data_IF_149592960722
#
_entry.id   IF_149592960722
#
_cell.length_a   1.000
_cell.length_b   1.000
_cell.length_c   1.000
_cell.angle_alpha   90.00
_cell.angle_beta   90.00
_cell.angle_gamma   90.00
#
_symmetry.space_group_name_H-M   'P 1'
#
loop_
_entity.id
_entity.type
_entity.pdbx_description
1 polymer ?
#
# COMPACT_ATOMS: atom_id res chain seq x y z
N UNK A 1 -28.96 30.72 -54.38
CA UNK A 1 -27.72 30.94 -54.20
C UNK A 1 -26.72 30.86 -53.16
N UNK A 2 -26.93 31.21 -52.20
CA UNK A 2 -26.37 31.24 -50.86
C UNK A 2 -25.91 30.38 -50.12
N UNK A 3 -27.09 29.29 -50.03
CA UNK A 3 -27.31 28.01 -49.29
C UNK A 3 -26.52 27.36 -50.10
N UNK A 4 -26.62 27.32 -51.22
CA UNK A 4 -25.73 25.94 -51.77
C UNK A 4 -24.67 25.97 -51.60
N UNK A 5 -23.59 27.42 -51.62
CA UNK A 5 -22.21 27.32 -51.35
C UNK A 5 -21.98 27.05 -49.94
N UNK A 6 -22.93 26.77 -49.04
CA UNK A 6 -22.96 26.42 -47.50
C UNK A 6 -23.15 25.23 -47.68
N UNK A 7 -23.87 23.95 -48.22
CA UNK A 7 -24.10 23.25 -48.29
C UNK A 7 -22.69 22.10 -49.21
N UNK A 8 -22.21 22.74 -49.64
CA UNK A 8 -20.86 22.46 -50.41
C UNK A 8 -19.90 22.88 -49.63
N UNK A 9 -19.71 23.56 -48.73
CA UNK A 9 -18.63 23.36 -48.10
C UNK A 9 -18.59 22.70 -46.62
N UNK A 10 -19.73 22.44 -45.85
CA UNK A 10 -20.20 21.36 -45.39
C UNK A 10 -19.71 20.35 -45.62
N UNK A 11 -20.23 19.96 -47.02
CA UNK A 11 -19.66 18.60 -47.38
C UNK A 11 -18.03 18.26 -47.89
N UNK A 12 -17.54 19.46 -47.79
CA UNK A 12 -16.09 19.63 -48.07
C UNK A 12 -15.40 19.07 -46.59
N UNK A 13 -15.57 19.57 -45.85
CA UNK A 13 -15.32 19.72 -44.26
C UNK A 13 -15.36 18.23 -44.13
N UNK A 14 -16.57 17.53 -44.09
CA UNK A 14 -17.06 15.63 -43.84
C UNK A 14 -15.69 15.55 -44.45
N UNK A 15 -15.36 15.81 -45.85
CA UNK A 15 -14.62 14.45 -46.73
C UNK A 15 -12.78 15.06 -46.30
N UNK A 16 -12.60 15.94 -45.66
CA UNK A 16 -10.90 16.23 -44.79
C UNK A 16 -10.97 15.63 -43.75
N UNK A 17 -12.26 15.52 -42.71
CA UNK A 17 -11.87 14.82 -41.40
C UNK A 17 -11.82 13.11 -41.93
N UNK A 18 -12.52 12.15 -43.36
CA UNK A 18 -12.38 11.06 -42.98
C UNK A 18 -10.95 10.03 -43.42
N UNK A 19 -9.99 11.05 -44.32
CA UNK A 19 -8.81 10.63 -44.60
C UNK A 19 -8.04 10.62 -43.37
N UNK A 20 -8.51 11.67 -42.04
CA UNK A 20 -7.37 11.54 -41.07
C UNK A 20 -7.56 9.85 -40.14
N UNK A 21 -8.46 8.97 -40.44
CA UNK A 21 -8.14 7.55 -39.87
C UNK A 21 -8.08 7.22 -40.50
N UNK A 22 -7.63 6.93 -42.07
CA UNK A 22 -6.97 5.76 -42.61
C UNK A 22 -5.52 5.78 -41.95
N UNK A 23 -4.90 6.66 -42.01
CA UNK A 23 -3.44 6.65 -41.68
C UNK A 23 -3.32 5.96 -40.34
N UNK A 24 -3.57 6.13 -38.95
CA UNK A 24 -3.70 5.57 -37.73
C UNK A 24 -4.47 4.13 -37.82
N UNK A 25 -5.51 4.38 -38.23
CA UNK A 25 -5.53 2.50 -38.67
C UNK A 25 -5.17 1.48 -39.10
N UNK A 26 -4.26 1.94 -40.18
CA UNK A 26 -2.74 1.03 -40.79
C UNK A 26 -1.37 1.02 -39.73
N UNK A 27 -1.15 1.91 -38.80
CA UNK A 27 -0.38 2.35 -38.03
C UNK A 27 -0.81 1.08 -36.62
N UNK A 28 -1.80 1.43 -36.35
CA UNK A 28 -2.47 0.46 -35.35
C UNK A 28 -2.44 -1.17 -35.59
N UNK A 29 -2.36 -1.13 -37.02
CA UNK A 29 -2.75 -3.01 -37.62
C UNK A 29 -0.81 -3.17 -37.80
N UNK A 30 -0.06 -2.42 -37.50
CA UNK A 30 1.21 -3.21 -37.81
C UNK A 30 1.64 -3.15 -35.73
N UNK A 31 0.98 -2.82 -35.23
CA UNK A 31 1.53 -3.09 -33.35
C UNK A 31 0.92 -4.41 -33.22
N UNK A 32 -0.04 -4.89 -33.57
CA UNK A 32 -0.86 -6.06 -33.89
C UNK A 32 -0.21 -6.91 -34.44
N UNK A 33 0.96 -6.96 -35.50
CA UNK A 33 1.63 -7.79 -36.07
C UNK A 33 2.34 -8.57 -34.76
N UNK A 34 1.80 -9.63 -34.39
CA UNK A 34 2.75 -10.42 -33.44
C UNK A 34 4.08 -10.36 -33.84
N UNK A 35 5.26 -9.26 -33.16
CA UNK A 35 6.61 -9.58 -33.24
C UNK A 35 6.73 -11.03 -32.48
N UNK A 36 7.12 -11.84 -33.25
CA UNK A 36 8.11 -13.01 -32.28
C UNK A 36 8.87 -12.79 -31.69
N UNK A 37 8.73 -13.08 -30.25
CA UNK A 37 9.74 -11.72 -29.08
C UNK A 37 10.68 -12.76 -28.80
N UNK A 38 10.55 -13.91 -29.25
CA UNK A 38 12.00 -14.38 -29.12
C UNK A 38 12.30 -14.71 -31.06
N UNK A 39 13.62 -14.52 -30.62
CA UNK A 39 14.51 -15.50 -31.82
C UNK A 39 13.82 -16.48 -31.81
N UNK A 40 13.85 -17.38 -32.88
CA UNK A 40 13.77 -18.41 -33.28
C UNK A 40 14.96 -19.93 -32.69
N UNK A 41 14.74 -20.30 -31.93
CA UNK A 41 15.58 -20.82 -31.14
C UNK A 41 15.72 -22.27 -32.18
N UNK A 42 16.63 -21.82 -33.25
CA UNK A 42 17.89 -22.52 -34.06
C UNK A 42 17.55 -24.17 -33.09
N UNK A 43 16.80 -25.16 -33.34
CA UNK A 43 16.79 -26.36 -33.15
C UNK A 43 18.63 -26.84 -33.04
N UNK A 44 18.50 -26.64 -31.83
CA UNK A 44 20.60 -26.57 -30.96
C UNK A 44 19.59 -28.39 -31.31
N UNK A 45 20.64 -29.13 -32.65
CA UNK A 45 21.07 -30.26 -32.61
C UNK A 45 21.29 -30.65 -31.17
N UNK A 46 20.81 -31.57 -30.83
CA UNK A 46 21.35 -32.46 -29.33
C UNK A 46 22.70 -32.31 -29.34
N UNK A 47 23.40 -31.62 -28.51
CA UNK A 47 24.47 -31.89 -27.71
C UNK A 47 23.87 -32.45 -27.16
N UNK A 48 24.01 -33.11 -26.78
CA UNK A 48 23.95 -34.38 -25.85
C UNK A 48 24.61 -33.65 -24.71
N UNK A 49 23.37 -32.94 -23.70
CA UNK A 49 24.30 -32.46 -22.54
C UNK A 49 23.87 -34.03 -21.46
N UNK A 50 25.17 -33.84 -21.60
CA UNK A 50 26.02 -34.84 -20.75
C UNK A 50 25.11 -35.15 -19.45
N UNK A 51 24.32 -35.79 -19.43
CA UNK A 51 23.40 -36.12 -18.09
C UNK A 51 24.33 -36.57 -16.97
N UNK A 52 24.77 -35.26 -15.81
CA UNK A 52 25.84 -35.29 -15.07
C UNK A 52 25.06 -36.44 -14.34
N UNK A 53 26.10 -37.55 -14.02
CA UNK A 53 26.22 -38.28 -13.21
C UNK A 53 25.18 -38.52 -11.63
N UNK A 54 24.22 -38.80 -12.06
CA UNK A 54 23.32 -38.79 -10.57
C UNK A 54 23.90 -39.08 -9.13
N UNK A 55 25.07 -39.36 -9.33
CA UNK A 55 25.80 -39.86 -8.06
C UNK A 55 26.73 -38.03 -7.59
N UNK A 56 26.81 -37.38 -8.84
CA UNK A 56 27.39 -36.02 -8.62
C UNK A 56 25.96 -34.51 -7.68
N UNK A 57 24.64 -35.08 -7.66
CA UNK A 57 23.77 -34.36 -7.23
C UNK A 57 24.15 -34.58 -5.55
N UNK A 58 24.93 -33.72 -5.00
CA UNK A 58 24.60 -33.57 -3.48
C UNK A 58 23.16 -33.69 -3.04
N UNK A 59 22.86 -34.35 -2.42
CA UNK A 59 20.80 -34.39 -1.95
C UNK A 59 21.31 -33.23 -0.73
N UNK A 60 21.23 -32.50 -1.12
CA UNK A 60 21.38 -31.17 0.04
C UNK A 60 19.83 -31.37 0.87
N UNK A 61 20.22 -31.66 1.95
CA UNK A 61 18.98 -31.71 2.52
C UNK A 61 18.76 -30.95 2.59
N UNK A 62 17.45 -30.09 2.55
CA UNK A 62 16.73 -29.23 2.64
C UNK A 62 16.05 -29.60 3.69
N UNK A 63 17.04 -28.74 5.34
CA UNK A 63 16.67 -28.48 6.32
C UNK A 63 15.35 -27.74 6.53
N UNK A 64 14.44 -28.26 6.62
CA UNK A 64 12.78 -27.98 6.95
C UNK A 64 13.05 -26.88 7.73
N UNK A 65 13.24 -25.61 7.39
CA UNK A 65 12.79 -24.52 8.05
C UNK A 65 11.38 -24.43 8.80
N UNK A 66 11.81 -24.51 10.50
CA UNK A 66 10.25 -24.68 11.10
C UNK A 66 9.83 -23.04 11.42
N UNK A 67 8.97 -23.17 10.36
CA UNK A 67 7.96 -21.38 10.11
C UNK A 67 7.02 -21.58 11.20
N UNK A 68 7.50 -20.66 11.60
CA UNK A 68 6.81 -20.24 13.18
C UNK A 68 5.17 -20.59 12.24
N UNK A 69 4.49 -21.54 12.44
CA UNK A 69 3.16 -20.91 11.83
C UNK A 69 2.38 -20.34 12.49
N UNK A 70 2.58 -19.60 13.41
CA UNK A 70 1.96 -18.17 13.36
C UNK A 70 1.98 -16.97 12.48
N UNK A 71 3.53 -17.15 12.56
CA UNK A 71 4.04 -16.13 11.30
C UNK A 71 3.31 -16.65 9.72
N UNK A 72 3.42 -17.38 9.71
CA UNK A 72 2.90 -17.76 8.37
C UNK A 72 1.43 -17.19 8.05
N UNK A 73 0.92 -17.31 9.45
CA UNK A 73 -0.78 -17.14 9.31
C UNK A 73 -1.59 -16.06 9.62
N UNK A 74 -0.44 -15.10 9.70
CA UNK A 74 -0.60 -13.71 9.97
C UNK A 74 0.14 -13.32 9.07
N UNK A 75 1.15 -13.50 8.03
CA UNK A 75 1.06 -13.04 6.84
C UNK A 75 -0.13 -13.67 5.57
N UNK A 76 -0.55 -14.52 6.05
CA UNK A 76 -1.62 -14.94 4.94
C UNK A 76 -2.81 -14.00 5.14
N UNK A 77 -2.84 -13.80 6.27
CA UNK A 77 -4.06 -12.58 6.75
C UNK A 77 -3.90 -11.68 6.24
N UNK A 78 -2.43 -10.77 6.12
CA UNK A 78 -2.40 -9.84 5.88
C UNK A 78 -2.44 -9.67 4.35
N UNK A 79 -1.83 -10.83 3.38
CA UNK A 79 -2.31 -10.80 2.20
C UNK A 79 -3.50 -10.83 1.57
N UNK A 80 -4.31 -11.56 2.13
CA UNK A 80 -5.90 -11.00 2.18
C UNK A 80 -6.32 -10.03 2.62
N UNK A 81 -6.60 -9.46 3.40
CA UNK A 81 -6.99 -8.10 3.48
C UNK A 81 -6.48 -6.83 2.80
N UNK A 82 -5.22 -7.42 2.59
CA UNK A 82 -4.20 -6.53 1.41
C UNK A 82 -5.32 -6.56 0.17
N UNK A 83 -5.36 -7.58 -0.29
CA UNK A 83 -6.20 -8.16 -1.75
C UNK A 83 -7.38 -7.63 -1.79
N UNK A 84 -8.19 -7.33 -0.55
CA UNK A 84 -9.39 -7.37 0.00
C UNK A 84 -9.36 -5.16 -0.51
N UNK A 85 -8.81 -4.94 0.77
CA UNK A 85 -8.43 -3.47 0.04
C UNK A 85 -7.96 -2.91 -1.49
N UNK A 86 -7.18 -3.44 -2.29
CA UNK A 86 -6.72 -3.41 -3.52
C UNK A 86 -8.11 -3.45 -4.57
N UNK A 87 -9.07 -4.30 -3.99
CA UNK A 87 -10.11 -4.97 -5.17
C UNK A 87 -11.46 -3.97 -4.62
N UNK A 88 -11.19 -3.12 -3.48
CA UNK A 88 -12.05 -2.25 -3.17
C UNK A 88 -12.07 -0.95 -3.88
N UNK A 89 -10.28 -0.18 -3.32
CA UNK A 89 -9.87 0.27 -4.27
C UNK A 89 -10.17 0.53 -5.71
N UNK A 90 -9.86 -0.31 -6.25
CA UNK A 90 -10.17 -0.61 -8.01
C UNK A 90 -11.37 -0.31 -8.73
N UNK A 91 -12.59 -1.12 -7.47
CA UNK A 91 -13.49 -1.05 -7.62
C UNK A 91 -14.67 0.44 -6.87
N UNK A 92 -13.61 1.38 -6.58
CA UNK A 92 -13.94 2.83 -6.19
C UNK A 92 -15.39 2.39 -5.15
N UNK A 93 -15.03 1.04 -3.98
CA UNK A 93 -15.21 1.22 -2.77
C UNK A 93 -14.89 1.42 -2.09
N UNK A 94 -14.77 3.32 -1.49
CA UNK A 94 -13.86 3.60 -1.31
C UNK A 94 -14.12 3.58 0.66
N UNK A 95 -15.25 3.51 1.01
CA UNK A 95 -15.57 3.14 2.33
C UNK A 95 -15.18 2.08 2.78
N UNK A 96 -15.50 1.13 2.13
CA UNK A 96 -14.69 -0.61 2.86
C UNK A 96 -13.21 -0.79 2.43
N UNK A 97 -12.38 0.04 1.64
CA UNK A 97 -11.29 0.14 1.61
C UNK A 97 -10.66 0.65 2.83
N UNK A 98 -11.03 1.92 3.01
CA UNK A 98 -10.72 2.50 4.43
C UNK A 98 -10.85 1.67 5.65
N UNK A 99 -11.51 1.22 5.54
CA UNK A 99 -11.81 -0.31 6.80
C UNK A 99 -10.70 -1.37 6.80
N UNK A 100 -10.63 -1.73 5.52
CA UNK A 100 -9.45 -2.33 5.19
C UNK A 100 -8.33 -1.97 5.57
N UNK A 101 -7.87 -0.85 5.49
CA UNK A 101 -6.73 -0.44 5.80
C UNK A 101 -6.67 0.04 7.14
N UNK A 102 -7.07 0.35 7.61
CA UNK A 102 -7.37 0.36 9.12
C UNK A 102 -7.50 -1.41 10.19
N UNK A 103 -7.83 -2.22 9.48
CA UNK A 103 -7.45 -3.43 9.90
C UNK A 103 -5.85 -4.27 9.65
N UNK A 104 -5.43 -3.68 8.36
CA UNK A 104 -4.13 -3.76 7.93
C UNK A 104 -3.26 -3.05 8.97
N UNK A 105 -3.39 -1.83 9.68
CA UNK A 105 -3.04 -0.76 10.66
C UNK A 105 -3.25 -1.54 11.98
N UNK A 106 -3.67 -1.98 12.15
CA UNK A 106 -4.11 -2.90 13.95
C UNK A 106 -3.16 -4.06 13.53
N UNK A 107 -2.80 -4.88 12.75
CA UNK A 107 -2.23 -6.10 12.17
C UNK A 107 -0.88 -5.89 12.50
N UNK A 108 -0.62 -4.74 12.01
CA UNK A 108 0.97 -3.87 12.13
C UNK A 108 0.80 -3.57 13.41
N UNK A 109 0.42 -2.79 14.12
CA UNK A 109 0.24 -2.44 15.24
C UNK A 109 0.46 -3.25 16.36
N UNK A 110 -0.09 -4.56 15.64
CA UNK A 110 0.00 -5.72 16.83
C UNK A 110 1.28 -6.47 17.14
N UNK A 111 2.36 -6.43 15.95
CA UNK A 111 3.37 -7.00 15.62
C UNK A 111 4.37 -5.85 15.63
N UNK A 112 4.43 -4.83 16.14
CA UNK A 112 5.34 -3.85 16.72
C UNK A 112 6.04 -3.13 15.24
N UNK A 113 4.97 -3.05 14.39
CA UNK A 113 6.01 -2.87 12.95
C UNK A 113 5.00 -1.23 12.85
N UNK A 114 5.65 -0.85 13.83
CA UNK A 114 4.87 1.09 13.48
C UNK A 114 4.94 1.77 12.48
N UNK A 115 6.25 1.69 11.37
CA UNK A 115 5.90 2.58 10.17
C UNK A 115 5.21 2.08 9.36
N UNK A 116 4.50 0.96 9.37
CA UNK A 116 3.52 0.70 8.38
C UNK A 116 2.23 0.42 8.43
N UNK A 117 2.44 0.37 10.04
CA UNK A 117 1.04 0.78 10.95
C UNK A 117 0.48 2.29 10.79
N UNK A 118 1.16 3.18 10.90
CA UNK A 118 1.52 4.83 10.62
C UNK A 118 0.55 4.82 8.71
N UNK A 119 2.14 3.87 7.96
CA UNK A 119 1.41 4.40 6.92
C UNK A 119 -0.57 3.89 6.36
N UNK A 120 -0.35 2.75 6.50
CA UNK A 120 -2.19 2.06 6.35
C UNK A 120 -2.82 2.94 7.36
N UNK A 121 -3.04 3.79 8.80
CA UNK A 121 -3.79 4.30 9.51
C UNK A 121 -3.88 6.35 8.63
N UNK A 122 -2.67 6.58 8.49
CA UNK A 122 -2.55 7.33 6.96
C UNK A 122 -3.97 7.46 5.85
N UNK A 123 -3.99 6.20 4.88
CA UNK A 123 -4.33 5.99 4.30
C UNK A 123 -6.11 5.65 4.63
N UNK A 124 -6.21 5.53 5.59
CA UNK A 124 -7.47 5.01 6.02
C UNK A 124 -8.31 6.59 6.46
N UNK A 125 -7.49 7.15 6.99
CA UNK A 125 -7.99 8.31 7.26
C UNK A 125 -8.03 8.79 5.75
N UNK A 126 -7.11 9.39 4.99
CA UNK A 126 -7.57 10.36 3.91
C UNK A 126 -8.83 9.95 3.01
N UNK A 127 -9.06 8.46 2.99
CA UNK A 127 -10.34 8.00 2.41
C UNK A 127 -11.47 8.43 3.40
N UNK A 128 -11.46 7.99 4.93
CA UNK A 128 -12.49 8.09 5.61
C UNK A 128 -13.17 9.91 5.51
N UNK A 129 -12.31 10.58 5.69
CA UNK A 129 -12.92 12.47 5.64
C UNK A 129 -13.25 12.85 3.93
N UNK A 130 -12.48 11.94 2.85
CA UNK A 130 -12.93 11.95 1.42
C UNK A 130 -14.63 11.54 1.55
N UNK A 131 -14.85 10.61 2.21
CA UNK A 131 -15.92 9.50 2.37
C UNK A 131 -17.11 10.34 3.46
N UNK A 132 -16.33 11.71 4.04
CA UNK A 132 -17.42 12.18 5.55
C UNK A 132 -17.66 11.11 6.55
N UNK A 133 -16.83 9.69 6.50
CA UNK A 133 -17.07 8.77 7.65
C UNK A 133 -16.30 9.64 8.90
N UNK A 134 -17.34 10.49 9.48
CA UNK A 134 -16.51 10.86 10.74
C UNK A 134 -16.17 9.88 11.96
N UNK A 135 -16.92 9.07 11.93
CA UNK A 135 -17.06 7.92 13.09
C UNK A 135 -15.69 6.97 12.71
N UNK A 136 -15.23 6.25 11.63
CA UNK A 136 -13.56 5.61 11.17
C UNK A 136 -13.09 6.69 10.87
N UNK A 137 -13.10 8.02 10.66
CA UNK A 137 -11.82 9.02 10.31
C UNK A 137 -11.44 9.11 12.77
N UNK A 138 -12.39 9.44 13.46
CA UNK A 138 -11.61 9.56 14.94
C UNK A 138 -11.23 8.07 14.81
N UNK A 139 -11.60 7.06 14.35
CA UNK A 139 -10.97 5.91 15.03
C UNK A 139 -9.45 6.09 14.42
N UNK A 140 -9.00 6.16 12.83
CA UNK A 140 -7.97 6.48 11.96
C UNK A 140 -7.00 7.24 13.20
N UNK A 141 -7.66 8.63 13.48
CA UNK A 141 -6.68 9.77 14.27
C UNK A 141 -6.31 9.03 15.52
N UNK A 142 -7.32 8.16 16.71
CA UNK A 142 -6.67 7.58 17.16
C UNK A 142 -5.58 6.33 17.29
N UNK A 143 -6.17 5.50 16.25
CA UNK A 143 -4.70 4.98 15.88
C UNK A 143 -3.93 5.58 15.19
N UNK A 144 -3.50 6.52 14.96
CA UNK A 144 -2.06 7.36 14.12
C UNK A 144 -1.88 8.02 15.54
N UNK A 145 -2.19 8.40 16.41
CA UNK A 145 -1.85 8.82 17.80
C UNK A 145 -1.51 7.98 18.36
N UNK A 146 -1.78 6.58 18.44
CA UNK A 146 -1.07 5.55 18.74
C UNK A 146 0.54 4.94 18.45
N UNK A 147 0.38 4.99 16.86
CA UNK A 147 1.50 5.08 16.14
C UNK A 147 2.77 6.17 16.65
N UNK A 148 2.41 7.30 16.69
CA UNK A 148 3.18 8.52 16.71
C UNK A 148 3.52 8.03 18.32
N UNK A 149 2.73 7.62 19.13
CA UNK A 149 3.28 7.95 20.52
C UNK A 149 4.20 7.00 21.29
N UNK A 150 4.28 5.46 19.88
CA UNK A 150 4.43 4.61 19.95
C UNK A 150 6.50 5.02 19.24
N UNK A 151 6.10 6.36 18.59
CA UNK A 151 7.68 6.36 18.43
C UNK A 151 8.83 7.83 19.09
N UNK A 152 7.06 8.04 20.45
CA UNK A 152 8.45 9.50 21.31
C UNK A 152 7.76 10.76 20.79
N UNK A 153 6.54 10.69 20.00
CA UNK A 153 6.26 12.20 19.04
C UNK A 153 4.70 12.16 19.92
N UNK A 154 5.03 12.45 21.24
CA UNK A 154 3.69 12.72 22.13
C UNK A 154 3.39 13.88 21.58
N UNK A 155 3.59 15.02 21.09
CA UNK A 155 3.00 16.69 20.75
C UNK A 155 2.18 15.73 19.35
N UNK A 156 2.56 15.59 18.77
CA UNK A 156 2.08 15.39 17.49
C UNK A 156 0.81 14.18 17.68
N UNK A 157 0.98 13.02 18.75
CA UNK A 157 -0.32 12.22 18.86
C UNK A 157 -1.20 13.25 19.76
N UNK A 158 -1.07 13.86 20.82
CA UNK A 158 -2.07 14.82 21.29
C UNK A 158 -2.61 15.59 20.41
N UNK A 159 -2.10 16.11 19.21
CA UNK A 159 -2.61 17.10 18.40
C UNK A 159 -3.69 16.18 17.76
N UNK A 160 -3.27 15.30 17.46
CA UNK A 160 -4.43 14.15 16.27
C UNK A 160 -5.73 13.71 17.49
N UNK A 161 -5.13 13.44 18.49
CA UNK A 161 -6.46 13.05 19.61
C UNK A 161 -7.31 14.25 20.11
N UNK A 162 -6.70 15.64 20.41
CA UNK A 162 -8.09 16.79 20.49
C UNK A 162 -8.27 17.04 18.98
N UNK A 163 -7.86 16.61 17.76
CA UNK A 163 -9.01 16.78 16.56
C UNK A 163 -10.06 15.99 16.70
N UNK A 164 -9.60 14.68 17.20
CA UNK A 164 -10.37 13.58 17.11
C UNK A 164 -11.59 13.42 18.27
N UNK A 165 -10.90 13.91 19.61
CA UNK A 165 -12.20 14.63 20.27
C UNK A 165 -13.10 15.42 19.86
N UNK A 166 -12.77 16.51 19.13
CA UNK A 166 -13.19 17.90 18.86
C UNK A 166 -14.12 17.71 17.51
N UNK A 167 -14.26 16.42 16.98
CA UNK A 167 -14.81 15.84 15.90
C UNK A 167 -15.87 15.23 16.80
N UNK A 168 -15.45 14.19 17.60
CA UNK A 168 -16.46 13.15 18.63
C UNK A 168 -17.24 13.82 19.14
N UNK A 169 -16.59 15.62 19.49
CA UNK A 169 -18.15 16.21 20.38
C UNK A 169 -18.77 16.94 19.23
N UNK A 170 -18.40 17.43 18.43
CA UNK A 170 -19.21 18.14 17.43
C UNK A 170 -20.61 17.49 16.59
N UNK A 171 -20.24 16.12 17.29
CA UNK A 171 -21.29 15.13 16.58
C UNK A 171 -21.76 14.30 17.49
N UNK A 172 -21.50 14.41 18.94
CA UNK A 172 -22.05 14.04 20.26
C UNK A 172 -21.87 12.67 20.40
N UNK A 173 -20.94 12.10 19.64
CA UNK A 173 -19.98 10.80 20.33
C UNK A 173 -19.58 10.54 21.21
N UNK A 174 -20.34 10.43 22.55
CA UNK A 174 -20.03 10.59 23.76
C UNK A 174 -19.06 9.18 24.36
N UNK A 175 -19.25 7.85 24.09
CA UNK A 175 -18.37 6.93 23.86
C UNK A 175 -16.82 7.31 23.57
N UNK A 176 -16.80 8.17 22.49
CA UNK A 176 -15.74 8.27 21.58
C UNK A 176 -14.67 9.08 21.97
N UNK A 177 -15.50 9.90 22.43
CA UNK A 177 -15.09 10.84 23.70
C UNK A 177 -14.18 10.48 25.10
N UNK A 178 -15.11 9.81 25.53
CA UNK A 178 -14.34 9.06 26.93
C UNK A 178 -13.27 7.99 26.32
N UNK A 179 -13.26 7.53 25.40
CA UNK A 179 -12.15 6.73 24.95
C UNK A 179 -10.79 7.11 24.69
N UNK A 180 -11.30 8.83 24.08
CA UNK A 180 -10.51 9.49 23.36
C UNK A 180 -9.27 10.12 24.75
N UNK A 181 -10.25 10.75 25.65
CA UNK A 181 -9.66 10.79 27.19
C UNK A 181 -8.97 9.54 27.81
N UNK A 182 -9.11 8.69 27.59
CA UNK A 182 -8.61 7.71 28.62
C UNK A 182 -7.07 7.81 27.71
N UNK A 183 -6.87 7.82 26.54
CA UNK A 183 -5.97 7.15 25.76
C UNK A 183 -5.15 8.42 25.94
N UNK A 184 -5.62 10.17 26.04
CA UNK A 184 -4.80 11.09 26.51
C UNK A 184 -4.61 11.03 27.23
N UNK A 185 -4.23 10.42 28.87
CA UNK A 185 -4.41 10.73 29.81
C UNK A 185 -3.15 9.64 30.12
N UNK A 186 -3.37 8.36 29.41
CA UNK A 186 -2.40 7.11 29.06
C UNK A 186 -0.69 7.66 28.17
N UNK A 187 -1.18 8.86 27.51
CA UNK A 187 0.16 9.71 27.00
C UNK A 187 0.61 10.43 27.33
N UNK A 188 0.22 11.15 28.54
CA UNK A 188 0.85 11.96 29.25
C UNK A 188 1.65 11.11 30.61
N UNK A 189 0.82 10.09 31.30
CA UNK A 189 1.53 9.39 32.25
C UNK A 189 2.76 8.90 31.93
N UNK A 190 2.43 8.56 30.25
CA UNK A 190 3.76 7.81 29.28
C UNK A 190 4.81 8.87 29.03
N UNK A 191 4.59 10.02 29.15
CA UNK A 191 5.44 11.15 28.33
C UNK A 191 6.93 11.80 29.91
N UNK A 192 5.86 11.57 30.92
CA UNK A 192 6.46 11.76 31.79
C UNK A 192 7.34 10.40 32.41
N UNK A 193 7.33 9.08 31.91
CA UNK A 193 8.33 8.17 32.06
C UNK A 193 8.26 7.17 30.94
N UNK A 194 9.31 7.59 30.16
CA UNK A 194 10.07 6.93 28.55
C UNK A 194 10.00 5.55 29.09
N UNK A 195 9.33 4.73 28.57
CA UNK A 195 9.81 3.24 28.98
C UNK A 195 10.55 2.34 27.84
N UNK A 196 10.55 3.64 26.88
CA UNK A 196 11.29 2.52 25.71
C UNK A 196 11.89 3.72 24.91
N UNK A 197 13.12 4.03 25.18
CA UNK A 197 14.50 4.28 23.88
C UNK A 197 14.32 3.33 22.91
N UNK A 198 13.45 3.98 22.01
CA UNK A 198 13.71 3.02 20.54
C UNK A 198 15.10 2.79 19.86
N UNK A 199 16.13 2.25 20.40
CA UNK A 199 17.34 2.23 20.08
C UNK A 199 17.40 1.92 18.49
N UNK A 200 16.89 2.81 17.63
CA UNK A 200 17.21 2.59 16.14
C UNK A 200 19.02 3.22 15.98
N UNK A 201 18.64 4.06 16.39
CA UNK A 201 20.10 4.84 16.21
C UNK A 201 21.28 3.96 16.61
N UNK A 202 21.65 3.35 17.38
CA UNK A 202 22.56 2.75 18.16
C UNK A 202 23.52 1.68 17.18
N UNK A 203 21.96 0.60 16.69
CA UNK A 203 23.22 -0.23 15.51
C UNK A 203 23.60 0.09 14.56
N UNK A 204 23.60 1.54 14.13
CA UNK A 204 24.35 2.02 12.88
C UNK A 204 25.89 2.05 13.26
N UNK A 205 26.00 2.30 14.73
CA UNK A 205 27.64 2.94 14.53
C UNK A 205 28.45 2.12 15.80
N UNK A 206 28.02 1.05 15.81
CA UNK A 206 29.21 -0.38 16.32
C UNK A 206 29.39 -1.07 15.27
N UNK A 207 30.46 -0.09 14.27
CA UNK A 207 31.42 -0.72 13.48
C UNK A 207 32.38 -1.37 14.50
N UNK A 208 32.94 -2.38 13.99
CA UNK A 208 34.11 -2.65 15.05
C UNK A 208 35.36 -1.84 14.59
N UNK A 209 36.17 -0.94 15.29
CA UNK A 209 37.48 -0.38 15.36
C UNK A 209 38.56 -1.41 14.64
N UNK A 210 38.82 -1.75 13.66
CA UNK A 210 39.68 -2.64 13.13
C UNK A 210 41.03 -2.19 13.84
N UNK A 211 41.32 -2.88 14.82
CA UNK A 211 42.61 -2.72 15.59
C UNK A 211 43.76 -3.38 14.36
N UNK A 212 44.31 -2.55 13.77
CA UNK A 212 45.62 -2.94 12.81
C UNK A 212 46.85 -3.05 13.76
N UNK A 213 47.32 -4.25 13.68
CA UNK A 213 48.52 -4.02 14.56
C UNK A 213 49.75 -4.32 13.55
#
# INVERSE_FOLDING_TARGET
>A
MRYLLLIILCSASISASAQWWVKPAKSIGNVFKKHERFPLIVDVKDHSIGRLPAAQLAKHKITTVNLDLASYSLYLQEMAVMKTAQHNMRFRVYNAASYNFSDLAQMYLKQNRLSEAKWYWLQSLLISRQQNDDKHTITSLMGLATCKAGYGDFTQAMQDLNEARDMANSHGFTADVASINKQMRYLQDNKDNPKAEIRYAETAEQEPKKVIK
#
